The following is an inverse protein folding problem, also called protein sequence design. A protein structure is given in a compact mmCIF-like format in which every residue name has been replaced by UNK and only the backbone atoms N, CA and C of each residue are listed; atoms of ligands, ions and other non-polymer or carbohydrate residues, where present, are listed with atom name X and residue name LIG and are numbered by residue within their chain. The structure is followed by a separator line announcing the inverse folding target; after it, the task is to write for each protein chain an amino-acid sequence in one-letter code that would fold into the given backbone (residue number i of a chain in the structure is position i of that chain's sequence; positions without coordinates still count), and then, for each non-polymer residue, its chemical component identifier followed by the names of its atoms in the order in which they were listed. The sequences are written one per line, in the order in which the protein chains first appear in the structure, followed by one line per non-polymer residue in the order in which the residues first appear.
data_IF_958424820318
#
_entry.id   IF_958424820318
#
_cell.length_a   1.000
_cell.length_b   1.000
_cell.length_c   1.000
_cell.angle_alpha   90.00
_cell.angle_beta   90.00
_cell.angle_gamma   90.00
#
_symmetry.space_group_name_H-M   'P 1'
#
loop_
_entity.id
_entity.type
_entity.pdbx_description
1 polymer ?
#
# COMPACT_ATOMS: atom_id res chain seq x y z
N UNK A 1 -15.62 19.28 1.92
CA UNK A 1 -15.70 17.65 3.04
C UNK A 1 -14.45 18.30 3.40
N UNK A 2 -14.47 17.93 4.95
CA UNK A 2 -13.50 18.27 6.02
C UNK A 2 -13.21 17.26 6.94
N UNK A 3 -12.96 15.71 6.66
CA UNK A 3 -13.26 14.52 7.57
C UNK A 3 -11.49 14.04 6.74
N UNK A 4 -11.33 14.34 5.95
CA UNK A 4 -10.19 13.91 4.86
C UNK A 4 -9.03 14.29 5.43
N UNK A 5 -8.98 15.84 6.22
CA UNK A 5 -7.38 16.31 6.23
C UNK A 5 -7.80 16.12 7.77
N UNK A 6 -6.14 15.05 7.89
CA UNK A 6 -5.81 14.98 8.94
C UNK A 6 -4.98 16.19 9.73
N UNK A 7 -4.28 16.87 10.57
CA UNK A 7 -3.37 17.29 11.31
C UNK A 7 -2.69 16.76 11.91
N UNK A 8 -1.55 16.60 11.59
CA UNK A 8 -0.17 16.04 12.12
C UNK A 8 0.34 16.63 13.46
N UNK A 9 0.96 15.69 14.12
CA UNK A 9 1.28 16.76 15.17
C UNK A 9 2.51 17.83 15.25
N UNK A 10 2.88 17.51 14.27
CA UNK A 10 3.96 18.71 13.27
C UNK A 10 3.40 19.97 12.67
N UNK A 11 2.01 19.70 12.67
CA UNK A 11 0.87 21.22 12.19
C UNK A 11 1.03 20.87 10.80
N UNK A 12 1.46 19.77 10.28
CA UNK A 12 1.41 19.40 8.88
C UNK A 12 0.25 19.17 8.51
N UNK A 13 -0.61 19.21 7.09
CA UNK A 13 -1.90 18.57 7.20
C UNK A 13 -1.90 17.45 6.03
N UNK A 14 -2.12 16.58 6.14
CA UNK A 14 -1.91 14.80 5.25
C UNK A 14 -3.38 15.19 4.31
N UNK A 15 -3.65 14.75 3.59
CA UNK A 15 -4.85 14.45 3.10
C UNK A 15 -5.01 13.07 2.83
N UNK A 16 -5.76 12.30 3.76
CA UNK A 16 -5.85 10.59 3.98
C UNK A 16 -6.47 10.54 2.18
N UNK A 17 -7.49 10.99 1.96
CA UNK A 17 -7.83 10.62 0.49
C UNK A 17 -6.95 11.04 -0.58
N UNK A 18 -6.30 11.93 -0.37
CA UNK A 18 -5.35 12.24 -1.68
C UNK A 18 -4.07 10.78 -1.46
N UNK A 19 -3.66 10.44 -0.69
CA UNK A 19 -2.76 9.62 -0.38
C UNK A 19 -3.42 7.87 -0.71
N UNK A 20 -4.66 7.39 -0.34
CA UNK A 20 -5.45 7.04 -0.54
C UNK A 20 -5.88 6.59 -2.45
N UNK A 21 -6.05 7.69 -3.16
CA UNK A 21 -6.12 7.87 -4.47
C UNK A 21 -5.25 7.41 -5.11
N UNK A 22 -3.83 8.51 -4.65
CA UNK A 22 -3.00 8.02 -5.39
C UNK A 22 -2.20 6.61 -5.09
N UNK A 23 -2.09 5.80 -4.52
CA UNK A 23 -1.83 4.29 -3.74
C UNK A 23 -2.91 3.89 -5.18
N UNK A 24 -4.41 4.05 -4.88
CA UNK A 24 -5.08 3.43 -5.37
C UNK A 24 -4.88 3.11 -7.20
N UNK A 25 -4.02 4.23 -7.44
CA UNK A 25 -3.99 4.14 -9.32
C UNK A 25 -2.91 2.84 -9.27
N UNK A 26 -2.18 2.47 -8.13
CA UNK A 26 -1.58 0.78 -8.88
C UNK A 26 -2.79 -0.12 -8.45
N UNK A 27 -2.19 -1.01 -9.80
CA UNK A 27 -3.23 -2.22 -10.38
C UNK A 27 -3.05 -3.25 -9.33
N UNK A 28 -1.88 -3.19 -8.56
CA UNK A 28 -1.29 -4.53 -7.80
C UNK A 28 -1.95 -4.00 -6.02
N UNK A 29 -3.02 -2.70 -5.99
CA UNK A 29 -3.79 -2.75 -5.15
C UNK A 29 -5.52 -2.96 -5.32
N UNK A 30 -5.89 -3.82 -4.55
CA UNK A 30 -7.03 -3.72 -4.52
C UNK A 30 -8.00 -2.72 -3.93
N UNK A 31 -7.63 -2.96 -2.75
CA UNK A 31 -7.88 -1.76 -1.67
C UNK A 31 -7.56 -1.24 -0.85
N UNK A 32 -7.83 0.02 -0.42
CA UNK A 32 -6.36 0.71 0.44
C UNK A 32 -7.41 1.74 1.54
N UNK A 33 -6.99 1.78 2.96
CA UNK A 33 -7.40 2.28 3.66
C UNK A 33 -5.90 3.10 4.51
N UNK A 34 -6.40 4.38 4.16
CA UNK A 34 -4.96 5.37 5.06
C UNK A 34 -5.86 5.90 6.55
N UNK A 35 -5.14 5.68 7.45
CA UNK A 35 -5.77 5.91 8.74
C UNK A 35 -4.50 7.10 9.00
N UNK A 36 -4.62 8.16 9.47
CA UNK A 36 -4.38 8.87 10.05
C UNK A 36 -4.30 9.44 11.45
N UNK A 37 -3.77 9.63 12.71
CA UNK A 37 -4.20 10.03 13.98
C UNK A 37 -3.30 11.46 14.42
N UNK A 38 -3.40 12.46 14.50
CA UNK A 38 -3.29 14.05 15.12
C UNK A 38 -2.14 13.95 16.01
N UNK A 39 -2.32 12.90 17.17
CA UNK A 39 -1.55 12.50 18.07
C UNK A 39 -0.14 11.54 17.52
N UNK A 40 -0.42 11.66 16.42
CA UNK A 40 0.98 10.94 15.86
C UNK A 40 1.71 11.34 14.63
N UNK A 41 2.92 11.41 14.40
CA UNK A 41 3.39 12.37 13.08
C UNK A 41 3.81 11.37 12.19
N UNK A 42 2.97 10.10 11.92
CA UNK A 42 2.85 9.37 11.22
C UNK A 42 1.69 8.54 10.48
N UNK A 43 1.70 8.33 9.24
CA UNK A 43 0.14 7.54 9.12
C UNK A 43 0.26 6.19 8.47
N UNK A 44 -0.79 5.52 9.00
CA UNK A 44 -0.48 4.35 8.40
C UNK A 44 -1.54 3.81 7.91
N UNK A 45 -1.14 2.99 6.69
CA UNK A 45 -1.86 2.26 5.22
C UNK A 45 -2.26 0.98 5.50
N UNK A 46 -3.19 0.70 5.45
CA UNK A 46 -3.79 -1.11 5.19
C UNK A 46 -3.95 -0.75 4.04
N UNK A 47 -2.78 -2.06 3.01
CA UNK A 47 -3.49 -2.64 1.89
C UNK A 47 -3.51 -3.89 1.49
N UNK A 48 -5.08 -4.27 0.81
CA UNK A 48 -4.73 -4.98 0.37
C UNK A 48 -4.51 -5.73 -1.13
N UNK A 49 -3.38 -6.72 -1.43
CA UNK A 49 -2.78 -6.52 -2.68
C UNK A 49 -3.97 -7.91 -3.64
N UNK A 50 -3.99 -7.27 -5.08
CA UNK A 50 -4.62 -8.38 -5.76
C UNK A 50 -3.87 -9.67 -5.80
N UNK A 51 -5.16 -10.71 -5.59
CA UNK A 51 -4.37 -11.58 -5.90
C UNK A 51 -3.85 -12.12 -7.23
N UNK A 52 -4.26 -11.63 -8.38
CA UNK A 52 -3.66 -11.62 -9.78
C UNK A 52 -2.44 -11.16 -10.24
N UNK A 53 -2.12 -9.92 -9.38
CA UNK A 53 -1.31 -9.29 -10.01
C UNK A 53 0.00 -10.03 -8.50
N UNK A 54 -0.25 -10.35 -7.47
CA UNK A 54 0.57 -10.98 -6.58
C UNK A 54 1.09 -12.45 -7.52
N UNK A 55 0.36 -13.54 -8.13
CA UNK A 55 0.70 -14.05 -8.68
C UNK A 55 1.50 -13.57 -9.78
N UNK A 56 1.27 -12.55 -10.89
CA UNK A 56 1.90 -12.13 -11.83
C UNK A 56 3.51 -11.43 -11.20
N UNK A 57 3.98 -11.16 -10.18
CA UNK A 57 5.15 -10.79 -9.15
C UNK A 57 5.57 -12.38 -9.07
N UNK A 58 5.18 -12.92 -8.54
CA UNK A 58 5.60 -14.13 -7.91
C UNK A 58 5.93 -14.96 -9.39
N UNK A 59 5.41 -15.01 -10.32
CA UNK A 59 5.62 -15.42 -11.77
C UNK A 59 7.28 -14.69 -12.38
N UNK A 60 6.77 -13.66 -12.38
CA UNK A 60 8.18 -12.82 -12.60
C UNK A 60 9.66 -13.19 -11.64
N UNK A 61 9.37 -13.31 -10.41
CA UNK A 61 10.84 -13.27 -9.41
C UNK A 61 10.75 -15.39 -9.52
N UNK A 62 10.13 -15.98 -10.18
CA UNK A 62 10.41 -17.56 -10.76
C UNK A 62 9.99 -17.81 -9.27
N UNK A 63 8.95 -17.52 -8.63
CA UNK A 63 8.20 -18.53 -7.80
C UNK A 63 6.58 -18.83 -8.33
N UNK A 64 6.80 -19.79 -8.97
CA UNK A 64 5.82 -20.51 -9.58
C UNK A 64 4.96 -21.93 -8.80
N UNK A 65 4.02 -21.85 -8.52
CA UNK A 65 2.84 -23.00 -7.61
C UNK A 65 3.16 -22.56 -5.74
N UNK A 66 3.04 -21.61 -5.58
CA UNK A 66 3.00 -21.21 -3.95
C UNK A 66 1.16 -21.07 -3.79
N UNK A 67 0.70 -21.44 -2.76
CA UNK A 67 -0.88 -20.94 -1.95
C UNK A 67 -0.78 -19.10 -1.93
N UNK A 68 -1.86 -18.39 -1.85
CA UNK A 68 -1.66 -17.01 -1.86
C UNK A 68 -1.25 -16.91 -0.50
N UNK A 69 -1.21 -17.78 0.74
CA UNK A 69 -1.11 -17.85 2.33
C UNK A 69 1.10 -18.01 2.11
N UNK A 70 1.22 -18.63 1.34
CA UNK A 70 2.89 -18.66 1.31
C UNK A 70 3.59 -18.16 0.43
N UNK A 71 2.84 -16.82 -0.62
CA UNK A 71 3.41 -16.55 -1.27
C UNK A 71 3.31 -15.02 -0.24
N UNK A 72 2.29 -14.73 1.08
CA UNK A 72 1.95 -13.59 1.25
C UNK A 72 2.94 -13.70 2.37
N UNK A 73 3.55 -14.90 2.82
CA UNK A 73 4.46 -14.96 3.62
C UNK A 73 6.01 -15.10 3.11
N UNK A 74 6.15 -15.25 2.15
CA UNK A 74 7.40 -14.95 1.06
C UNK A 74 7.68 -13.51 1.06
N UNK A 75 8.87 -13.41 2.00
CA UNK A 75 9.76 -11.54 2.38
C UNK A 75 10.00 -10.93 0.98
N UNK A 76 10.59 -12.24 0.00
CA UNK A 76 10.45 -11.58 -1.40
C UNK A 76 9.26 -11.03 -2.13
N UNK A 77 8.37 -11.45 -2.06
CA UNK A 77 6.80 -10.90 -2.68
C UNK A 77 6.31 -9.34 -1.87
N UNK A 78 6.97 -9.58 -0.78
CA UNK A 78 6.24 -8.69 0.38
C UNK A 78 7.32 -7.61 -0.37
N UNK A 79 8.59 -7.36 -0.28
CA UNK A 79 9.56 -6.67 -0.68
C UNK A 79 9.11 -6.29 -1.96
N UNK A 80 9.13 -6.99 -3.24
CA UNK A 80 8.49 -6.22 -4.36
C UNK A 80 7.22 -5.51 -4.44
N UNK A 81 5.98 -5.99 -3.46
CA UNK A 81 5.11 -5.21 -3.68
C UNK A 81 5.31 -4.06 -2.74
N UNK A 82 5.88 -4.08 -1.69
CA UNK A 82 6.20 -2.42 -0.78
C UNK A 82 7.23 -1.82 -1.83
N UNK A 83 8.33 -2.17 -2.69
CA UNK A 83 9.17 -1.42 -3.17
C UNK A 83 8.37 -0.95 -4.59
N UNK A 84 7.42 -1.93 -5.15
CA UNK A 84 6.25 -0.96 -6.27
C UNK A 84 5.48 0.10 -5.78
N UNK A 85 4.83 0.01 -4.46
CA UNK A 85 4.09 0.69 -4.06
C UNK A 85 4.47 2.24 -3.10
N UNK A 86 6.31 1.99 -2.52
CA UNK A 86 6.98 3.42 -2.94
C UNK A 86 7.38 3.95 -4.34
N UNK A 87 8.01 3.53 -5.25
CA UNK A 87 7.93 3.60 -6.64
C UNK A 87 6.89 4.36 -6.90
N UNK A 88 5.68 3.90 -7.03
CA UNK A 88 4.36 4.92 -7.23
C UNK A 88 4.12 5.94 -6.03
N UNK A 89 4.25 5.77 -4.53
CA UNK A 89 4.07 6.62 -3.99
C UNK A 89 5.22 8.04 -4.32
N UNK A 90 6.23 7.50 -5.23
CA UNK A 90 7.48 9.06 -5.72
C UNK A 90 6.77 9.60 -6.70
N UNK A 91 5.73 9.33 -7.45
CA UNK A 91 5.56 10.02 -8.68
C UNK A 91 4.30 11.16 -8.43
#
# INVERSE_FOLDING_TARGET
RKKDLVKLQLGEYVSLGKVEAELKTCPLVENICVYGDAHKSYTVALVVPNPRHLEEIAANLGINNASLEELCENPQIEKAVLQELIEQSKK
#
